data_IF_738714800616
#
_entry.id   IF_738714800616
#
_cell.length_a   1.000
_cell.length_b   1.000
_cell.length_c   1.000
_cell.angle_alpha   90.00
_cell.angle_beta   90.00
_cell.angle_gamma   90.00
#
_symmetry.space_group_name_H-M   'P 1'
#
loop_
_entity.id
_entity.type
_entity.pdbx_description
1 polymer ?
#
# COMPACT_ATOMS: atom_id res chain seq x y z
N UNK A 1 22.84 -6.75 -19.36
CA UNK A 1 20.70 -6.70 -19.08
C UNK A 1 20.26 -5.50 -17.68
N UNK A 2 19.68 -4.69 -18.59
CA UNK A 2 18.93 -3.53 -17.43
C UNK A 2 18.40 -3.93 -16.20
N UNK A 3 18.27 -4.50 -15.09
CA UNK A 3 17.29 -4.45 -14.00
C UNK A 3 16.65 -3.30 -13.38
N UNK A 4 15.66 -3.26 -13.69
CA UNK A 4 14.80 -1.94 -13.24
C UNK A 4 14.64 -2.04 -11.63
N UNK A 5 14.82 -1.03 -11.09
CA UNK A 5 14.40 -1.11 -9.48
C UNK A 5 13.20 -1.43 -9.29
N UNK A 6 13.11 -1.89 -8.30
CA UNK A 6 12.02 -2.53 -7.43
C UNK A 6 12.09 -2.58 -6.16
N UNK A 7 10.94 -2.21 -5.63
CA UNK A 7 11.12 -2.50 -4.09
C UNK A 7 10.00 -3.28 -3.66
N UNK A 8 10.60 -4.38 -2.65
CA UNK A 8 9.81 -5.54 -2.28
C UNK A 8 10.07 -5.21 -0.58
N UNK A 9 8.76 -5.40 -0.01
CA UNK A 9 8.61 -5.59 1.48
C UNK A 9 7.74 -6.76 2.13
N UNK A 10 8.21 -7.52 2.73
CA UNK A 10 7.54 -8.70 3.76
C UNK A 10 7.13 -8.44 5.26
N UNK A 11 6.17 -8.34 5.67
CA UNK A 11 6.30 -8.07 7.19
C UNK A 11 4.79 -9.13 7.48
N UNK A 12 4.80 -9.85 8.58
CA UNK A 12 3.97 -10.54 9.39
C UNK A 12 3.25 -9.88 9.92
N UNK A 13 1.67 -10.18 9.98
CA UNK A 13 0.82 -8.90 11.29
C UNK A 13 -0.02 -9.81 11.45
N UNK A 14 -0.63 -10.13 13.15
CA UNK A 14 -1.15 -10.63 13.86
C UNK A 14 -2.98 -10.21 13.31
N UNK A 15 -3.68 -10.73 12.07
CA UNK A 15 -4.45 -10.26 11.90
C UNK A 15 -4.91 -11.61 10.92
N UNK A 16 -6.02 -11.11 10.40
CA UNK A 16 -6.80 -11.98 9.41
C UNK A 16 -6.91 -11.03 7.76
N UNK A 17 -6.90 -12.16 7.31
CA UNK A 17 -6.46 -11.64 5.79
C UNK A 17 -8.29 -10.46 5.52
N UNK A 18 -9.55 -10.94 5.61
CA UNK A 18 -10.60 -9.97 5.79
C UNK A 18 -10.20 -8.76 6.36
N UNK A 19 -9.54 -8.60 7.48
CA UNK A 19 -9.35 -7.57 7.96
C UNK A 19 -8.27 -6.61 7.89
N UNK A 20 -7.17 -7.06 7.30
CA UNK A 20 -6.42 -6.83 6.56
C UNK A 20 -6.79 -5.99 5.15
N UNK A 21 -7.28 -6.92 4.47
CA UNK A 21 -8.19 -6.22 2.85
C UNK A 21 -8.85 -4.89 3.36
N UNK A 22 -9.76 -4.84 4.49
CA UNK A 22 -10.60 -4.43 4.94
C UNK A 22 -9.83 -2.72 5.24
N UNK A 23 -8.46 -2.77 5.65
CA UNK A 23 -7.55 -1.71 6.28
C UNK A 23 -7.17 -1.23 5.15
N UNK A 24 -6.86 -1.81 3.97
CA UNK A 24 -6.06 -1.48 2.73
C UNK A 24 -7.22 -0.89 2.04
N UNK A 25 -8.17 -0.93 1.77
CA UNK A 25 -9.61 -0.36 0.91
C UNK A 25 -10.92 0.40 1.88
N UNK A 26 -11.04 0.70 2.97
CA UNK A 26 -11.87 1.32 3.78
C UNK A 26 -10.83 2.97 4.01
N UNK A 27 -11.62 3.89 3.46
CA UNK A 27 -11.32 4.96 4.02
C UNK A 27 -10.84 5.50 5.52
N UNK A 28 -11.86 4.97 6.35
CA UNK A 28 -12.09 4.89 7.98
C UNK A 28 -10.33 4.50 8.14
N UNK A 29 -10.22 3.30 7.65
CA UNK A 29 -8.51 2.72 8.20
C UNK A 29 -7.46 3.50 7.79
N UNK A 30 -7.40 3.83 6.29
CA UNK A 30 -6.54 4.45 5.77
C UNK A 30 -5.95 5.96 6.00
N UNK A 31 -6.82 6.67 6.17
CA UNK A 31 -6.87 8.14 6.71
C UNK A 31 -6.34 7.68 8.63
N UNK A 32 -6.10 6.85 9.11
CA UNK A 32 -5.24 6.54 10.10
C UNK A 32 -3.89 5.72 10.19
N UNK A 33 -3.47 5.10 9.50
CA UNK A 33 -2.25 4.54 9.07
C UNK A 33 -1.21 5.77 7.95
N UNK A 34 -1.92 6.27 7.15
CA UNK A 34 -1.70 6.90 5.72
C UNK A 34 -1.29 8.24 5.56
N UNK A 35 -1.08 8.78 6.78
CA UNK A 35 -1.02 10.29 7.28
C UNK A 35 -1.91 11.02 7.26
N UNK A 36 -2.85 10.69 7.25
CA UNK A 36 -4.49 11.85 7.09
C UNK A 36 -5.03 11.22 5.56
N UNK A 37 -4.38 10.24 4.58
CA UNK A 37 -5.01 9.63 3.12
C UNK A 37 -5.96 8.95 3.26
N UNK A 38 -6.65 9.43 2.58
CA UNK A 38 -8.30 8.45 2.06
C UNK A 38 -7.91 7.94 0.62
N UNK A 39 -8.01 6.38 0.46
CA UNK A 39 -8.02 6.16 -0.74
C UNK A 39 -9.51 5.38 -0.88
N UNK A 40 -9.63 5.94 -1.99
CA UNK A 40 -11.62 5.67 -2.52
C UNK A 40 -11.54 4.95 -3.55
N UNK A 41 -12.31 3.91 -3.79
CA UNK A 41 -12.65 3.04 -5.02
C UNK A 41 -13.84 2.35 -4.63
N UNK A 42 -14.13 1.77 -5.89
CA UNK A 42 -14.80 0.32 -6.01
C UNK A 42 -14.24 -0.78 -6.30
N UNK A 43 -13.30 -0.33 -6.45
CA UNK A 43 -11.68 -1.88 -6.15
C UNK A 43 -12.09 -3.08 -6.93
N UNK A 44 -13.11 -2.37 -8.08
CA UNK A 44 -12.91 -2.88 -9.41
C UNK A 44 -11.67 -3.02 -10.47
N UNK A 45 -11.52 -4.08 -11.10
CA UNK A 45 -10.64 -3.54 -12.10
C UNK A 45 -10.68 -3.36 -12.97
N UNK A 46 -10.26 -2.05 -13.72
CA UNK A 46 -10.13 -1.17 -14.25
C UNK A 46 -11.21 0.06 -13.65
N UNK A 47 -11.23 -0.06 -12.63
CA UNK A 47 -11.99 1.33 -11.50
C UNK A 47 -11.12 2.10 -11.11
N UNK A 48 -11.52 3.31 -11.49
CA UNK A 48 -10.47 4.47 -10.65
C UNK A 48 -10.28 4.61 -9.00
N UNK A 49 -9.43 4.97 -8.69
CA UNK A 49 -8.63 4.79 -7.09
C UNK A 49 -7.94 6.22 -7.80
N UNK A 50 -8.80 7.02 -6.02
CA UNK A 50 -7.91 8.36 -5.87
C UNK A 50 -7.69 8.33 -4.56
N UNK A 51 -6.64 8.86 -4.19
CA UNK A 51 -6.01 9.40 -2.87
C UNK A 51 -6.28 10.69 -2.81
N UNK A 52 -6.99 10.60 -1.34
CA UNK A 52 -6.67 12.52 -0.94
C UNK A 52 -6.38 12.83 0.30
N UNK A 53 -5.82 13.97 0.45
CA UNK A 53 -4.55 13.95 1.10
C UNK A 53 -5.63 15.85 1.58
N UNK A 54 -5.96 16.31 3.00
CA UNK A 54 -6.47 17.36 3.14
C UNK A 54 -7.27 18.18 2.02
N UNK A 55 -8.09 16.99 1.63
CA UNK A 55 -8.98 17.62 0.55
C UNK A 55 -8.61 17.92 -0.72
N UNK A 56 -7.12 17.46 -1.31
CA UNK A 56 -6.95 17.34 -2.38
C UNK A 56 -6.53 16.05 -2.98
N UNK A 57 -7.18 16.21 -4.76
CA UNK A 57 -6.68 14.70 -5.04
C UNK A 57 -4.82 14.54 -5.00
N UNK A 58 -4.02 13.48 -4.65
CA UNK A 58 -3.33 13.43 -4.69
C UNK A 58 -2.40 12.32 -5.27
N UNK A 59 -3.55 11.12 -5.60
CA UNK A 59 -3.17 10.34 -6.85
C UNK A 59 -4.41 10.21 -7.43
N UNK A 60 -4.01 9.88 -8.74
CA UNK A 60 -5.64 9.65 -9.60
C UNK A 60 -5.11 8.32 -10.62
N UNK A 61 -5.42 7.45 -9.99
CA UNK A 61 -4.92 5.82 -10.61
C UNK A 61 -6.25 4.84 -10.80
N UNK A 62 -5.53 3.55 -11.27
CA UNK A 62 -6.32 2.64 -11.57
C UNK A 62 -6.00 1.28 -10.81
N UNK A 63 -7.26 1.01 -10.72
CA UNK A 63 -7.04 -0.52 -10.30
C UNK A 63 -6.73 -1.68 -11.25
N UNK A 64 -5.63 -2.72 -10.93
CA UNK A 64 -5.04 -3.47 -12.23
C UNK A 64 -5.59 -5.05 -11.70
N UNK A 65 -5.90 -4.97 -10.38
CA UNK A 65 -5.73 -6.26 -10.15
C UNK A 65 -6.50 -6.18 -8.82
N UNK A 66 -7.83 -7.17 -8.33
CA UNK A 66 -8.87 -7.31 -7.58
C UNK A 66 -9.15 -8.37 -6.91
N UNK A 67 -8.77 -9.57 -6.00
CA UNK A 67 -8.97 -10.96 -5.76
C UNK A 67 -9.09 -10.11 -4.76
N UNK A 68 -10.04 -10.44 -3.68
CA UNK A 68 -9.88 -10.44 -1.91
C UNK A 68 -10.48 -11.79 -1.54
N UNK A 69 -9.76 -11.74 -0.28
CA UNK A 69 -8.76 -10.67 0.17
C UNK A 69 -7.42 -11.08 0.20
N UNK A 70 -6.74 -11.10 -0.90
CA UNK A 70 -5.66 -11.52 -1.36
C UNK A 70 -4.62 -10.94 -2.26
N UNK A 71 -5.52 -10.26 -3.49
CA UNK A 71 -4.46 -9.64 -3.96
C UNK A 71 -5.12 -8.54 -4.10
N UNK A 72 -4.73 -7.39 -4.68
CA UNK A 72 -4.77 -6.05 -4.79
C UNK A 72 -3.62 -5.36 -5.61
N UNK A 73 -3.60 -4.96 -6.85
CA UNK A 73 -2.78 -4.17 -7.54
C UNK A 73 -3.49 -3.08 -7.96
N UNK A 74 -2.85 -1.44 -7.92
CA UNK A 74 -2.79 -0.55 -8.69
C UNK A 74 -1.86 0.52 -9.44
N UNK A 75 -2.27 0.95 -10.29
CA UNK A 75 -1.26 2.07 -10.60
C UNK A 75 -1.00 3.27 -9.58
N UNK A 76 0.29 3.90 -9.40
CA UNK A 76 0.69 4.63 -8.68
C UNK A 76 1.61 5.95 -9.54
N UNK A 77 0.94 7.11 -9.18
CA UNK A 77 1.48 7.86 -9.99
C UNK A 77 1.16 9.48 -9.18
N UNK A 78 2.14 9.64 -8.00
CA UNK A 78 2.19 11.10 -7.84
C UNK A 78 2.17 12.45 -8.06
N UNK A 79 1.01 12.97 -7.68
CA UNK A 79 0.63 13.94 -8.27
C UNK A 79 0.80 15.53 -7.18
N UNK A 80 1.30 15.38 -6.42
CA UNK A 80 1.50 16.60 -5.42
C UNK A 80 2.92 17.32 -5.66
N UNK A 81 3.74 16.60 -6.24
CA UNK A 81 5.45 17.67 -6.51
C UNK A 81 5.33 17.38 -8.57
N UNK A 82 5.92 18.41 -8.61
CA UNK A 82 6.35 18.86 -10.43
C UNK A 82 7.39 17.96 -11.04
N UNK A 83 7.91 17.39 -10.03
CA UNK A 83 8.98 16.41 -10.65
C UNK A 83 8.62 15.18 -10.67
N UNK A 84 7.08 14.90 -10.06
CA UNK A 84 6.85 13.26 -10.51
C UNK A 84 5.74 13.22 -11.57
N UNK A 85 5.46 14.32 -11.86
CA UNK A 85 3.87 14.42 -12.64
C UNK A 85 4.72 13.80 -14.36
N UNK A 86 6.03 14.32 -14.76
CA UNK A 86 6.05 13.55 -16.23
C UNK A 86 6.85 12.36 -16.46
N UNK A 87 6.69 11.48 -14.87
CA UNK A 87 7.22 10.31 -14.64
C UNK A 87 6.28 9.14 -15.13
N UNK A 88 6.15 8.36 -15.56
CA UNK A 88 5.23 7.27 -15.53
C UNK A 88 4.59 6.86 -14.78
N UNK A 89 3.24 6.43 -14.82
CA UNK A 89 2.98 5.76 -13.46
C UNK A 89 3.54 4.36 -13.28
N UNK A 90 3.87 3.95 -11.91
CA UNK A 90 4.45 2.71 -11.56
C UNK A 90 3.68 1.67 -10.97
N UNK A 91 4.04 0.47 -10.73
CA UNK A 91 3.01 -0.19 -10.27
C UNK A 91 3.11 -0.87 -8.79
N UNK A 92 2.15 -0.55 -7.54
CA UNK A 92 2.30 -1.42 -6.40
C UNK A 92 0.92 -2.74 -6.36
N UNK A 93 1.49 -3.81 -5.78
CA UNK A 93 0.95 -5.14 -5.63
C UNK A 93 0.63 -5.75 -3.97
N UNK A 94 -0.03 -5.79 -3.24
CA UNK A 94 -0.39 -6.13 -2.25
C UNK A 94 -0.59 -7.53 -2.07
N UNK A 95 0.03 -8.12 -1.69
CA UNK A 95 -0.02 -10.06 -1.71
C UNK A 95 -0.53 -10.37 -0.34
N UNK A 96 -1.67 -11.01 0.18
CA UNK A 96 -2.01 -11.22 1.41
C UNK A 96 -1.89 -13.08 1.58
N UNK A 97 -1.45 -13.22 2.61
CA UNK A 97 -1.63 -15.33 2.31
C UNK A 97 -1.27 -14.90 3.85
N UNK A 98 -2.48 -16.59 4.24
CA UNK A 98 -2.22 -16.42 5.33
C UNK A 98 -0.90 -17.03 6.14
N UNK A 99 -0.40 -17.32 7.19
CA UNK A 99 1.05 -17.89 7.39
C UNK A 99 0.84 -18.56 9.04
N UNK A 100 1.31 -19.90 8.31
CA UNK A 100 1.22 -21.27 9.41
C UNK A 100 2.62 -21.01 10.04
N UNK A 101 3.62 -21.04 9.39
CA UNK A 101 4.94 -21.00 9.74
C UNK A 101 5.31 -22.12 10.91
N UNK A 102 6.37 -22.41 11.63
CA UNK A 102 6.74 -23.27 12.33
C UNK A 102 6.32 -23.50 13.57
N UNK A 103 6.09 -22.34 14.47
CA UNK A 103 5.73 -22.19 15.92
C UNK A 103 4.56 -21.83 16.01
N UNK A 104 3.90 -23.04 17.07
CA UNK A 104 2.51 -22.77 17.60
C UNK A 104 2.51 -21.17 17.77
N UNK A 105 1.07 -21.04 17.66
CA UNK A 105 0.54 -19.39 18.22
C UNK A 105 -0.77 -19.45 18.41
N UNK A 106 -1.04 -18.22 18.94
CA UNK A 106 -2.67 -17.93 19.36
C UNK A 106 -3.15 -16.86 18.45
N UNK A 107 -4.15 -17.09 17.63
CA UNK A 107 -5.00 -16.15 16.40
C UNK A 107 -3.69 -16.54 15.19
N UNK A 108 -4.85 -15.68 14.62
CA UNK A 108 -4.25 -16.09 12.95
C UNK A 108 -2.95 -15.01 12.97
N UNK A 109 -2.18 -15.01 11.97
CA UNK A 109 -1.18 -14.13 11.17
C UNK A 109 -1.35 -14.23 9.33
N UNK A 110 -0.90 -12.80 9.24
CA UNK A 110 -0.83 -12.82 7.76
C UNK A 110 0.25 -12.69 7.29
N UNK A 111 0.78 -12.78 6.12
CA UNK A 111 2.16 -12.39 5.85
C UNK A 111 1.72 -11.15 4.57
N UNK A 112 2.34 -10.19 4.81
CA UNK A 112 1.68 -9.45 3.72
C UNK A 112 2.76 -9.05 2.78
N UNK A 113 3.39 -9.29 1.67
CA UNK A 113 4.49 -8.62 0.99
C UNK A 113 3.68 -7.74 -0.17
N UNK A 114 4.37 -6.21 0.22
CA UNK A 114 4.34 -5.37 -1.20
C UNK A 114 5.50 -5.16 -2.50
N UNK A 115 5.16 -5.37 -3.50
CA UNK A 115 5.90 -5.31 -3.91
C UNK A 115 5.89 -3.94 -5.09
N UNK A 116 6.62 -2.64 -5.36
CA UNK A 116 6.30 -1.72 -6.13
C UNK A 116 7.32 -1.75 -7.08
N UNK A 117 6.78 -1.91 -8.51
CA UNK A 117 7.59 -1.96 -9.47
C UNK A 117 6.91 -1.16 -10.83
N UNK A 118 7.98 -1.21 -11.89
CA UNK A 118 7.75 -0.31 -13.16
C UNK A 118 8.18 0.82 -13.59
N UNK A 119 9.31 1.03 -12.07
CA UNK A 119 9.72 2.43 -12.65
C UNK A 119 10.57 2.79 -13.63
N UNK A 120 10.73 3.77 -14.16
CA UNK A 120 11.92 4.23 -15.20
C UNK A 120 13.28 4.25 -14.62
N UNK A 121 14.83 4.06 -15.09
CA UNK A 121 15.85 3.71 -15.22
C UNK A 121 16.15 5.20 -14.24
N UNK A 122 15.55 6.15 -14.07
CA UNK A 122 15.91 7.87 -13.92
C UNK A 122 14.92 8.06 -12.33
N UNK A 123 13.88 7.01 -12.17
CA UNK A 123 12.88 7.13 -11.59
C UNK A 123 13.19 8.17 -10.11
N UNK A 124 11.96 9.14 -10.04
CA UNK A 124 12.25 10.40 -8.64
C UNK A 124 11.63 9.93 -8.11
N UNK A 125 10.60 8.58 -8.06
CA UNK A 125 9.18 8.53 -7.14
C UNK A 125 10.15 7.77 -6.39
N UNK A 126 10.78 6.57 -7.06
CA UNK A 126 11.46 5.25 -6.63
C UNK A 126 12.32 5.65 -5.03
N UNK A 127 12.90 6.56 -5.07
CA UNK A 127 13.97 6.85 -3.51
C UNK A 127 13.03 7.36 -2.53
N UNK A 128 11.81 7.70 -2.92
CA UNK A 128 11.05 8.52 -2.15
C UNK A 128 9.96 7.54 -1.90
N UNK A 129 9.66 6.27 -2.35
CA UNK A 129 8.54 5.26 -1.42
C UNK A 129 9.33 4.10 -1.39
N UNK A 130 10.54 4.21 -1.57
CA UNK A 130 11.66 3.20 -0.42
C UNK A 130 11.76 3.74 0.80
N UNK A 131 11.45 5.05 1.38
CA UNK A 131 11.52 5.69 2.64
C UNK A 131 10.22 5.87 3.48
N UNK A 132 8.75 5.79 2.54
CA UNK A 132 7.59 6.25 2.70
C UNK A 132 6.99 4.50 3.03
N UNK A 133 7.28 3.32 1.93
CA UNK A 133 6.43 2.47 2.54
C UNK A 133 6.53 1.80 3.78
N UNK A 134 8.31 1.88 4.36
CA UNK A 134 8.05 1.41 5.74
C UNK A 134 7.55 1.98 6.89
N UNK A 135 7.31 3.24 6.85
CA UNK A 135 6.87 4.02 7.82
C UNK A 135 4.85 3.49 7.65
N UNK A 136 4.56 3.58 6.47
CA UNK A 136 3.18 3.47 6.17
C UNK A 136 2.62 1.78 6.89
N UNK A 137 3.50 1.20 6.16
CA UNK A 137 3.06 -0.50 6.67
C UNK A 137 3.19 -0.64 8.04
N UNK A 138 4.73 -0.32 8.72
CA UNK A 138 4.75 -0.06 10.27
C UNK A 138 3.63 0.26 10.63
N UNK A 139 3.18 1.65 10.47
CA UNK A 139 1.67 2.40 11.11
C UNK A 139 0.90 0.84 10.85
N UNK A 140 0.34 0.33 9.63
CA UNK A 140 -0.90 -0.17 9.56
C UNK A 140 -0.61 -1.35 10.18
N UNK A 141 0.61 -2.37 10.36
CA UNK A 141 0.71 -3.52 10.86
C UNK A 141 0.59 -3.06 12.52
N UNK A 142 1.07 -1.95 13.43
CA UNK A 142 0.47 -1.05 14.70
C UNK A 142 -0.98 -0.86 14.99
N UNK A 143 -1.58 -0.72 13.94
CA UNK A 143 -3.03 0.23 13.68
C UNK A 143 -3.74 -1.31 14.27
N UNK A 144 -3.53 -2.61 12.96
CA UNK A 144 -4.24 -3.84 13.12
C UNK A 144 -3.74 -4.48 14.39
N UNK A 145 -2.66 -4.73 14.83
CA UNK A 145 -2.34 -5.47 15.97
C UNK A 145 -2.68 -5.14 17.49
N UNK A 146 -2.89 -3.83 17.19
CA UNK A 146 -3.30 -2.69 18.90
C UNK A 146 -4.23 -1.66 18.89
N UNK A 147 -4.81 -1.34 17.49
CA UNK A 147 -5.75 -0.52 17.87
C UNK A 147 -5.68 0.77 17.11
N UNK A 148 -4.60 1.21 17.27
CA UNK A 148 -4.17 2.61 17.30
C UNK A 148 -2.88 2.28 16.13
N UNK A 149 -2.79 3.62 15.20
CA UNK A 149 -1.82 3.66 14.22
C UNK A 149 -0.27 4.62 15.01
N UNK A 150 0.43 4.45 14.64
CA UNK A 150 1.94 5.19 15.03
C UNK A 150 1.65 6.55 14.45
N UNK A 151 1.70 7.11 15.24
CA UNK A 151 1.47 9.00 15.27
C UNK A 151 3.23 9.39 14.28
N UNK A 152 2.92 9.69 13.26
CA UNK A 152 4.10 10.60 12.63
C UNK A 152 3.86 11.59 12.14
N UNK A 153 4.66 12.52 12.08
CA UNK A 153 4.65 13.75 11.51
C UNK A 153 4.93 13.39 9.85
N UNK A 154 3.79 13.64 9.26
CA UNK A 154 3.63 13.99 7.98
C UNK A 154 4.34 15.03 7.03
#
# INVERSE_FOLDING_TARGET
MNTKPKFIYSTLIATTPEKLWAALTDPAFTTQYWGGTSLESDWKVGSRIVFRWQGKIVHDDTILKSEPPRLLSYSFHPLQFEEFLSEPPSRVTFAIEEFTGISKRQGPVVKLTVTHEDFPDDSKVFPKICNGWPDILSSLKTLLETGKAIEFEW
#
